data_IF_092607062524
#
_entry.id   IF_092607062524
#
_cell.length_a   1.000
_cell.length_b   1.000
_cell.length_c   1.000
_cell.angle_alpha   90.00
_cell.angle_beta   90.00
_cell.angle_gamma   90.00
#
_symmetry.space_group_name_H-M   'P 1'
#
loop_
_entity.id
_entity.type
_entity.pdbx_description
1 polymer ?
#
# COMPACT_ATOMS: atom_id res chain seq x y z
N UNK A 1 -5.98 -28.32 38.14
CA UNK A 1 -4.24 -27.79 37.76
C UNK A 1 -3.70 -27.69 38.71
N UNK A 2 -2.25 -27.78 38.88
CA UNK A 2 -1.08 -27.87 39.53
C UNK A 2 -0.32 -25.97 39.66
N UNK A 3 -0.24 -25.77 38.29
CA UNK A 3 0.42 -24.54 38.25
C UNK A 3 -0.06 -23.84 36.90
N UNK A 4 0.61 -22.59 36.60
CA UNK A 4 0.79 -21.62 35.29
C UNK A 4 1.76 -22.76 34.06
N UNK A 5 1.46 -23.50 33.38
CA UNK A 5 2.14 -24.01 32.06
C UNK A 5 2.30 -23.03 31.17
N UNK A 6 3.97 -23.07 30.95
CA UNK A 6 4.25 -22.05 29.76
C UNK A 6 4.83 -23.17 28.57
N UNK A 7 4.36 -23.21 27.37
CA UNK A 7 4.50 -23.92 25.97
C UNK A 7 5.43 -23.11 25.22
N UNK A 8 6.56 -23.39 24.89
CA UNK A 8 7.26 -22.67 23.86
C UNK A 8 7.16 -23.53 22.22
N UNK A 9 6.07 -23.10 21.61
CA UNK A 9 6.69 -24.09 20.43
C UNK A 9 7.04 -23.30 19.56
N UNK A 10 7.88 -24.77 18.44
CA UNK A 10 9.02 -24.37 17.74
C UNK A 10 8.62 -25.39 16.24
N UNK A 11 8.40 -24.52 15.43
CA UNK A 11 8.33 -25.28 13.82
C UNK A 11 9.33 -25.02 13.01
N UNK A 12 10.45 -25.68 13.32
CA UNK A 12 11.63 -26.04 12.39
C UNK A 12 11.80 -27.35 11.74
N UNK A 13 12.56 -27.34 10.47
CA UNK A 13 13.00 -28.58 9.90
C UNK A 13 14.41 -28.64 9.84
N UNK A 14 14.90 -29.71 10.14
CA UNK A 14 16.28 -30.80 10.54
C UNK A 14 17.13 -31.22 11.44
N UNK A 15 17.56 -31.19 11.97
CA UNK A 15 17.75 -31.92 13.11
C UNK A 15 18.63 -30.93 14.03
N UNK A 16 17.73 -30.23 15.14
CA UNK A 16 18.56 -29.70 16.24
C UNK A 16 19.52 -30.19 17.16
N UNK A 17 20.85 -29.33 17.46
CA UNK A 17 21.58 -29.53 18.49
C UNK A 17 21.63 -28.80 19.25
N UNK A 18 22.02 -28.93 20.82
CA UNK A 18 22.68 -27.79 21.73
C UNK A 18 21.97 -28.49 23.53
N UNK A 19 22.56 -27.64 24.12
CA UNK A 19 22.61 -28.02 25.52
C UNK A 19 21.77 -26.33 26.23
N UNK A 20 20.95 -26.27 27.11
CA UNK A 20 20.41 -25.20 27.83
C UNK A 20 21.84 -24.23 28.34
N UNK A 21 22.95 -24.18 28.38
CA UNK A 21 23.99 -23.59 28.50
C UNK A 21 24.26 -22.74 27.33
N UNK A 22 23.75 -23.34 25.95
CA UNK A 22 23.88 -22.45 24.84
C UNK A 22 23.25 -21.00 24.49
N UNK A 23 24.04 -19.98 24.13
CA UNK A 23 22.93 -19.04 24.19
C UNK A 23 21.90 -19.03 22.60
N UNK A 24 22.41 -19.86 21.68
CA UNK A 24 21.57 -20.51 20.24
C UNK A 24 22.10 -21.49 20.01
N UNK A 25 21.23 -22.63 19.59
CA UNK A 25 20.75 -24.09 19.13
C UNK A 25 21.55 -23.87 17.71
N UNK A 26 22.02 -24.97 17.17
CA UNK A 26 21.99 -25.49 15.85
C UNK A 26 21.17 -26.12 15.11
N UNK A 27 20.90 -25.93 13.82
CA UNK A 27 19.53 -26.97 12.64
C UNK A 27 20.79 -27.19 11.75
N UNK A 28 21.41 -28.33 11.76
CA UNK A 28 21.59 -28.53 10.38
C UNK A 28 20.29 -29.15 9.44
N UNK A 29 20.43 -28.69 8.02
CA UNK A 29 19.36 -28.48 7.32
C UNK A 29 20.00 -29.64 6.22
N UNK A 30 18.81 -30.32 5.11
CA UNK A 30 19.39 -30.73 3.89
C UNK A 30 18.15 -29.41 2.80
N UNK A 31 18.99 -29.20 2.12
CA UNK A 31 18.03 -28.33 0.83
C UNK A 31 17.61 -29.25 -0.01
N UNK A 32 16.63 -28.92 -1.09
CA UNK A 32 16.27 -29.28 -1.99
C UNK A 32 16.55 -30.03 -3.38
N UNK A 33 18.05 -29.53 -3.10
CA UNK A 33 19.17 -30.62 -3.81
C UNK A 33 20.30 -31.26 -3.07
N UNK A 34 19.71 -31.94 -2.27
CA UNK A 34 20.51 -32.22 -0.86
C UNK A 34 21.98 -32.14 -0.81
N UNK A 35 22.15 -30.60 -0.78
CA UNK A 35 23.62 -29.94 -0.39
C UNK A 35 23.05 -29.47 1.17
N UNK A 36 23.56 -30.05 2.41
CA UNK A 36 23.58 -29.42 3.55
C UNK A 36 24.24 -28.83 4.13
N UNK A 37 23.46 -27.57 5.03
CA UNK A 37 23.40 -26.36 5.29
C UNK A 37 23.16 -26.05 7.09
N UNK A 38 23.56 -25.68 7.81
CA UNK A 38 23.28 -24.92 9.29
C UNK A 38 22.51 -23.66 9.56
N UNK A 39 22.21 -23.62 10.18
CA UNK A 39 21.20 -22.66 11.14
C UNK A 39 21.21 -22.13 12.42
N UNK A 40 21.36 -21.04 12.76
CA UNK A 40 21.42 -20.75 14.45
C UNK A 40 19.83 -19.87 14.54
N UNK A 41 19.28 -20.88 16.01
CA UNK A 41 18.37 -20.25 16.45
C UNK A 41 18.76 -19.79 18.03
N UNK A 42 18.05 -18.87 18.51
CA UNK A 42 18.67 -18.62 19.73
C UNK A 42 18.06 -19.65 20.18
N UNK A 43 18.14 -19.99 21.41
CA UNK A 43 17.93 -21.49 22.83
C UNK A 43 16.68 -21.04 23.04
N UNK A 44 15.49 -22.11 23.14
CA UNK A 44 14.03 -22.12 23.16
C UNK A 44 14.00 -22.12 24.50
N UNK A 45 14.79 -22.56 25.65
CA UNK A 45 14.88 -22.99 26.81
C UNK A 45 15.54 -22.15 27.55
N UNK A 46 16.05 -20.87 27.18
CA UNK A 46 16.34 -19.80 27.57
C UNK A 46 15.51 -18.83 27.18
N UNK A 47 14.61 -19.02 26.41
CA UNK A 47 13.39 -17.93 26.27
C UNK A 47 12.12 -18.46 26.78
N UNK A 48 11.87 -19.65 27.48
CA UNK A 48 11.37 -20.12 28.29
C UNK A 48 11.46 -19.46 29.37
N UNK A 49 12.71 -20.18 29.94
CA UNK A 49 13.08 -19.65 31.28
C UNK A 49 13.23 -18.38 31.68
N UNK A 50 12.93 -17.34 30.67
CA UNK A 50 12.67 -15.78 30.87
C UNK A 50 11.18 -15.88 30.82
N UNK A 51 10.80 -16.62 30.35
CA UNK A 51 9.04 -16.44 30.21
C UNK A 51 8.70 -16.78 31.70
N UNK A 52 9.29 -17.92 32.24
CA UNK A 52 8.92 -18.40 33.67
C UNK A 52 8.93 -17.22 34.87
N UNK A 53 10.39 -16.78 34.35
CA UNK A 53 10.69 -15.64 35.03
C UNK A 53 9.91 -14.32 35.36
N UNK A 54 9.29 -13.89 34.14
CA UNK A 54 8.87 -12.47 33.88
C UNK A 54 7.30 -12.85 34.48
N UNK A 55 6.76 -14.01 34.37
CA UNK A 55 5.56 -14.76 35.14
C UNK A 55 5.33 -15.30 36.04
N UNK A 56 6.05 -15.60 36.91
CA UNK A 56 6.14 -15.55 38.09
C UNK A 56 6.12 -14.56 38.93
N UNK A 57 7.06 -13.61 38.20
CA UNK A 57 7.18 -11.96 39.10
C UNK A 57 5.92 -11.29 39.33
N UNK A 58 5.56 -11.75 37.78
CA UNK A 58 4.03 -10.47 37.85
C UNK A 58 3.19 -11.16 38.64
N UNK A 59 2.34 -12.61 38.51
CA UNK A 59 1.91 -13.35 39.56
C UNK A 59 2.12 -12.70 40.88
N UNK A 60 3.21 -12.63 41.24
CA UNK A 60 3.99 -12.48 43.03
C UNK A 60 3.54 -10.79 43.19
N UNK A 61 3.61 -9.95 41.97
CA UNK A 61 3.05 -8.57 42.34
C UNK A 61 1.61 -8.56 42.35
N UNK A 62 1.15 -9.34 41.83
CA UNK A 62 -0.84 -9.20 41.98
C UNK A 62 -1.15 -10.43 43.30
N UNK A 63 0.23 -10.61 44.16
CA UNK A 63 -0.32 -11.50 45.33
C UNK A 63 -1.02 -12.82 45.01
N UNK A 64 -0.20 -13.58 43.87
CA UNK A 64 -0.39 -14.43 43.88
C UNK A 64 0.83 -15.50 44.12
N UNK A 65 1.17 -16.74 44.44
CA UNK A 65 1.91 -17.41 44.67
C UNK A 65 1.87 -18.74 43.79
N UNK A 66 1.95 -19.13 42.92
CA UNK A 66 1.83 -20.53 42.04
C UNK A 66 2.83 -20.85 41.46
N UNK A 67 3.13 -22.26 41.49
CA UNK A 67 4.04 -22.94 40.72
C UNK A 67 3.75 -22.36 38.76
N UNK A 68 4.86 -21.84 38.28
CA UNK A 68 5.17 -21.75 37.06
C UNK A 68 6.21 -22.67 36.47
N UNK A 69 5.74 -23.45 35.54
CA UNK A 69 6.81 -24.59 34.60
C UNK A 69 6.56 -24.20 33.28
N UNK A 70 7.58 -24.51 33.08
CA UNK A 70 7.97 -24.12 31.23
C UNK A 70 8.49 -25.14 30.45
N UNK A 71 8.13 -25.44 29.18
CA UNK A 71 8.60 -26.17 28.33
C UNK A 71 8.55 -26.17 26.86
N UNK A 72 9.67 -26.65 26.43
CA UNK A 72 9.41 -26.43 24.48
C UNK A 72 8.92 -27.31 23.73
N UNK A 73 8.08 -26.85 22.74
CA UNK A 73 7.68 -28.34 22.03
C UNK A 73 7.79 -28.57 20.69
N UNK A 74 8.67 -29.10 19.94
CA UNK A 74 9.05 -28.93 18.72
C UNK A 74 7.93 -29.49 17.86
N UNK A 75 7.19 -28.53 16.68
CA UNK A 75 5.55 -29.51 16.41
C UNK A 75 5.90 -30.20 15.24
N UNK A 76 6.96 -30.08 14.36
CA UNK A 76 7.33 -30.81 13.31
C UNK A 76 7.55 -32.10 13.24
N UNK A 77 6.57 -33.19 12.80
CA UNK A 77 6.58 -34.78 13.05
C UNK A 77 8.48 -35.20 12.41
N UNK A 78 9.16 -34.33 11.37
CA UNK A 78 10.22 -34.99 10.87
C UNK A 78 11.27 -34.45 11.20
N UNK A 79 11.29 -33.45 12.32
CA UNK A 79 12.35 -33.10 13.33
C UNK A 79 13.45 -33.83 14.21
N UNK A 80 14.41 -33.97 14.33
CA UNK A 80 15.35 -34.92 15.11
C UNK A 80 15.74 -33.51 16.08
N UNK A 81 15.71 -34.25 17.54
CA UNK A 81 16.21 -33.07 18.95
C UNK A 81 16.90 -33.67 19.42
N UNK A 82 18.04 -33.24 19.67
CA UNK A 82 19.19 -33.28 20.51
C UNK A 82 19.67 -31.96 21.36
N UNK A 83 18.53 -31.63 22.00
CA UNK A 83 18.45 -30.05 23.01
C UNK A 83 18.11 -30.54 24.39
N UNK A 84 19.45 -30.83 25.01
CA UNK A 84 19.55 -31.13 26.48
C UNK A 84 19.28 -29.45 27.48
N UNK A 85 18.36 -30.25 28.53
CA UNK A 85 18.38 -29.36 29.77
C UNK A 85 17.79 -30.07 30.84
N UNK A 86 17.85 -29.19 32.32
CA UNK A 86 18.33 -29.49 33.45
C UNK A 86 16.81 -29.47 34.11
N UNK A 87 16.78 -28.32 33.37
CA UNK A 87 14.94 -27.67 34.07
C UNK A 87 13.95 -27.58 33.36
N UNK A 88 14.12 -27.26 32.15
CA UNK A 88 12.90 -26.78 30.78
C UNK A 88 12.57 -28.40 30.12
N UNK A 89 11.83 -29.42 30.60
CA UNK A 89 11.42 -30.61 29.49
C UNK A 89 11.18 -29.59 28.00
N UNK A 90 11.96 -30.85 27.18
CA UNK A 90 12.07 -30.81 25.65
C UNK A 90 10.96 -31.58 24.81
N UNK A 91 10.02 -31.77 23.80
CA UNK A 91 9.26 -32.59 23.18
C UNK A 91 9.71 -32.53 22.10
N UNK A 92 9.15 -33.79 21.30
CA UNK A 92 9.29 -33.10 19.68
C UNK A 92 7.89 -34.15 19.43
N UNK A 93 6.88 -33.58 18.15
CA UNK A 93 5.96 -34.30 17.76
C UNK A 93 6.65 -35.89 17.18
N UNK A 94 7.86 -35.92 16.41
CA UNK A 94 8.24 -37.25 16.47
C UNK A 94 8.08 -37.86 17.22
N UNK A 95 8.60 -37.87 18.55
CA UNK A 95 8.74 -38.80 20.07
C UNK A 95 7.53 -38.98 20.74
N UNK A 96 6.31 -38.58 20.30
CA UNK A 96 4.96 -38.82 20.67
C UNK A 96 5.17 -37.40 21.67
N UNK A 97 5.53 -36.03 21.35
CA UNK A 97 5.88 -35.19 22.24
C UNK A 97 4.15 -34.42 22.44
N UNK A 98 3.77 -34.40 21.66
CA UNK A 98 2.27 -33.92 21.88
C UNK A 98 1.12 -35.24 23.34
N UNK A 99 1.21 -36.24 22.80
CA UNK A 99 0.96 -37.11 24.35
C UNK A 99 2.09 -36.90 25.77
N UNK A 100 3.15 -36.87 25.80
CA UNK A 100 4.06 -36.38 26.41
C UNK A 100 3.79 -34.94 27.38
N UNK A 101 3.59 -34.00 26.77
CA UNK A 101 2.83 -33.01 27.28
C UNK A 101 1.81 -32.55 27.79
N UNK A 102 0.78 -33.55 27.83
CA UNK A 102 -0.49 -33.85 28.07
C UNK A 102 -0.38 -34.88 29.46
N UNK A 103 0.79 -35.65 29.55
CA UNK A 103 0.93 -36.62 30.76
C UNK A 103 1.82 -35.82 31.83
N UNK A 104 2.95 -35.06 31.49
CA UNK A 104 3.63 -34.21 32.03
C UNK A 104 2.82 -32.89 32.95
N UNK A 105 1.28 -32.29 32.32
CA UNK A 105 1.02 -31.46 32.83
C UNK A 105 -0.01 -31.24 33.96
N UNK A 106 -0.12 -33.02 33.46
CA UNK A 106 -1.65 -33.83 33.79
C UNK A 106 -1.19 -34.55 35.30
N UNK A 107 0.12 -35.30 34.97
CA UNK A 107 0.79 -35.92 36.73
C UNK A 107 2.38 -35.20 37.12
N UNK A 108 2.18 -33.87 36.74
CA UNK A 108 3.25 -32.61 37.55
C UNK A 108 3.19 -33.08 38.97
N UNK A 109 3.92 -33.54 40.32
CA UNK A 109 3.83 -33.72 41.53
C UNK A 109 3.77 -32.72 42.31
N UNK A 110 3.09 -31.76 42.05
CA UNK A 110 2.75 -30.29 42.87
C UNK A 110 1.63 -31.38 43.97
N UNK A 111 1.28 -31.64 45.07
CA UNK A 111 0.79 -31.92 45.83
C UNK A 111 -0.27 -31.16 46.09
N UNK A 112 0.10 -30.01 45.90
CA UNK A 112 -1.21 -29.16 45.88
C UNK A 112 -1.74 -28.34 44.50
N UNK A 113 -3.14 -29.02 44.28
CA UNK A 113 -3.96 -28.80 43.40
C UNK A 113 -4.37 -27.11 43.67
N UNK A 114 -4.36 -26.63 42.55
CA UNK A 114 -5.28 -25.27 42.44
C UNK A 114 -6.73 -25.33 42.94
N UNK A 115 -7.72 -24.29 43.91
CA UNK A 115 -8.67 -24.70 43.96
C UNK A 115 -9.02 -23.52 42.81
N UNK A 116 -10.74 -23.21 42.98
CA UNK A 116 -11.44 -22.90 41.71
C UNK A 116 -10.88 -21.51 41.69
N UNK A 117 -11.13 -20.86 42.97
CA UNK A 117 -10.92 -19.36 42.93
C UNK A 117 -9.09 -18.73 43.19
N UNK A 118 -8.40 -19.81 43.24
CA UNK A 118 -6.91 -19.51 42.81
C UNK A 118 -6.45 -19.44 41.43
N UNK A 119 -7.59 -20.66 40.74
CA UNK A 119 -7.21 -20.47 38.93
C UNK A 119 -8.01 -18.99 38.61
N UNK A 120 -9.24 -19.01 39.29
CA UNK A 120 -10.41 -17.54 38.24
C UNK A 120 -8.74 -16.30 38.66
N UNK A 121 -8.56 -16.09 40.33
CA UNK A 121 -7.13 -14.94 40.05
C UNK A 121 -6.29 -14.89 39.48
N UNK A 122 -5.92 -16.39 38.99
CA UNK A 122 -4.66 -16.28 38.10
C UNK A 122 -5.01 -15.90 36.84
N UNK A 123 -6.33 -16.24 36.38
CA UNK A 123 -6.80 -16.14 34.56
C UNK A 123 -7.07 -14.41 34.77
N UNK A 124 -8.24 -14.26 35.64
CA UNK A 124 -8.07 -12.76 35.91
C UNK A 124 -7.12 -11.78 35.10
N UNK A 125 -5.90 -12.34 36.49
CA UNK A 125 -4.46 -11.37 36.34
C UNK A 125 -4.00 -11.24 34.81
N UNK A 126 -3.65 -12.89 33.84
CA UNK A 126 -3.21 -12.65 32.93
C UNK A 126 -4.27 -12.16 32.02
N UNK A 127 -5.76 -12.05 32.04
CA UNK A 127 -6.20 -11.13 30.86
C UNK A 127 -5.90 -9.68 31.41
N UNK A 128 -5.97 -9.49 32.27
CA UNK A 128 -5.71 -7.87 33.13
C UNK A 128 -4.34 -7.45 32.29
N UNK A 129 -3.39 -8.48 31.87
CA UNK A 129 -1.95 -7.73 31.81
C UNK A 129 -2.03 -7.91 29.98
N UNK A 130 -3.05 -8.91 29.83
CA UNK A 130 -3.00 -8.88 28.32
C UNK A 130 -3.85 -7.57 27.70
N UNK A 131 -5.06 -7.28 28.08
CA UNK A 131 -6.22 -5.96 27.94
C UNK A 131 -5.13 -5.00 27.87
N UNK A 132 -3.79 -4.71 29.08
CA UNK A 132 -3.56 -3.58 29.66
C UNK A 132 -2.60 -3.06 28.16
N UNK A 133 -1.82 -4.65 27.49
CA UNK A 133 -0.76 -4.22 26.81
C UNK A 133 -1.61 -3.67 24.97
N UNK A 134 -2.81 -4.59 24.94
CA UNK A 134 -3.17 -4.50 23.80
C UNK A 134 -4.40 -2.85 23.54
N UNK A 135 -4.75 -2.38 25.04
CA UNK A 135 -4.50 -0.84 25.23
C UNK A 135 -3.28 -0.19 25.05
N UNK A 136 -2.23 -0.04 25.43
CA UNK A 136 -1.03 0.38 25.24
C UNK A 136 -0.40 0.29 23.40
N UNK A 137 -0.43 -1.18 23.07
CA UNK A 137 -0.52 -0.61 21.76
C UNK A 137 -1.27 -0.36 20.48
N UNK A 138 -2.48 0.03 20.63
CA UNK A 138 -3.85 0.84 20.31
C UNK A 138 -3.90 2.50 20.32
N UNK A 139 -3.89 2.50 21.58
CA UNK A 139 -3.23 4.21 22.33
C UNK A 139 -2.44 4.39 21.70
N UNK A 140 -1.08 3.62 21.59
CA UNK A 140 -0.03 3.60 20.71
C UNK A 140 0.03 4.23 18.92
N UNK A 141 -0.74 3.45 18.31
CA UNK A 141 -1.23 3.48 17.26
C UNK A 141 -1.91 4.57 16.55
N UNK A 142 -3.16 5.08 17.45
CA UNK A 142 -3.81 5.85 16.95
C UNK A 142 -2.96 7.29 17.71
N UNK A 143 -2.26 7.43 18.24
CA UNK A 143 -1.41 8.83 18.36
C UNK A 143 -0.83 8.90 17.24
N UNK A 144 0.13 7.99 16.43
CA UNK A 144 0.75 7.61 15.59
C UNK A 144 -0.19 8.19 13.58
N UNK A 145 -1.91 7.29 13.98
CA UNK A 145 -2.83 8.37 12.77
C UNK A 145 -2.79 9.37 13.11
N UNK A 146 -3.46 9.98 14.39
CA UNK A 146 -3.72 11.51 14.39
C UNK A 146 -2.29 12.34 14.08
N UNK A 147 -1.35 11.88 14.19
CA UNK A 147 -0.09 12.98 13.95
C UNK A 147 0.62 12.74 12.75
N UNK A 148 0.12 11.64 11.53
CA UNK A 148 0.06 11.88 10.86
C UNK A 148 -0.72 12.58 9.99
N UNK A 149 -1.94 12.41 10.07
CA UNK A 149 -3.20 13.05 9.77
C UNK A 149 -3.02 14.77 9.87
N UNK A 150 -2.47 15.09 10.94
CA UNK A 150 -2.51 16.96 11.60
C UNK A 150 -1.44 17.22 10.74
N UNK A 151 -0.17 16.46 10.24
CA UNK A 151 0.97 16.91 9.74
C UNK A 151 0.34 16.90 8.16
N UNK A 152 -0.83 15.76 7.90
CA UNK A 152 -0.73 15.64 5.79
C UNK A 152 -1.32 16.71 5.54
N UNK A 153 -2.73 17.35 6.37
CA UNK A 153 -4.00 18.76 6.20
C UNK A 153 -3.56 19.63 6.09
N UNK A 154 -2.42 20.84 6.79
CA UNK A 154 -2.28 21.55 7.02
C UNK A 154 -1.20 22.28 5.81
N UNK A 155 -0.03 21.07 6.17
CA UNK A 155 0.89 20.74 4.90
C UNK A 155 0.36 21.08 2.81
N UNK A 156 -0.60 20.25 2.93
CA UNK A 156 -1.16 19.69 1.38
C UNK A 156 -2.36 20.96 1.21
N UNK A 157 -2.60 21.59 2.71
CA UNK A 157 -3.37 22.87 2.25
C UNK A 157 -2.72 24.27 1.74
N UNK A 158 -1.57 23.89 2.38
CA UNK A 158 -0.94 24.85 2.14
C UNK A 158 -0.31 25.23 0.48
N UNK A 159 0.00 23.99 0.66
CA UNK A 159 0.57 24.14 -1.31
C UNK A 159 -0.03 24.26 -2.31
N UNK A 160 -1.79 23.65 -1.93
CA UNK A 160 -2.55 23.56 -2.58
C UNK A 160 -3.20 25.22 -3.26
N UNK A 161 -2.69 26.15 -2.36
CA UNK A 161 -3.73 27.61 -1.86
C UNK A 161 -2.59 27.96 -2.73
N UNK A 162 -1.30 28.05 -2.61
CA UNK A 162 -0.21 28.49 -3.18
C UNK A 162 -0.28 28.59 -4.81
N UNK A 163 -0.50 26.99 -5.13
CA UNK A 163 -0.45 26.77 -6.42
C UNK A 163 -1.54 27.35 -7.53
N UNK A 164 -3.24 27.28 -6.23
CA UNK A 164 -4.19 27.81 -6.89
C UNK A 164 -4.15 29.51 -7.49
N UNK A 165 -3.17 29.87 -6.10
CA UNK A 165 -2.80 31.78 -6.42
C UNK A 165 -1.91 31.97 -7.66
N UNK A 166 -0.94 30.47 -8.03
CA UNK A 166 -0.12 30.61 -8.99
C UNK A 166 -0.71 30.60 -10.51
N UNK A 167 -1.75 29.80 -10.32
CA UNK A 167 -2.99 29.48 -11.60
C UNK A 167 -3.82 30.29 -11.80
N UNK A 168 -3.83 31.09 -11.19
CA UNK A 168 -5.18 32.57 -11.15
C UNK A 168 -4.09 33.92 -11.50
N UNK A 169 -3.12 33.92 -11.53
CA UNK A 169 -2.13 34.79 -11.66
C UNK A 169 -1.77 34.77 -13.41
N UNK A 170 -1.46 33.14 -13.61
CA UNK A 170 -1.37 32.80 -15.11
C UNK A 170 -2.32 33.11 -16.39
N UNK A 171 -3.48 32.48 -15.24
CA UNK A 171 -4.48 32.93 -16.14
C UNK A 171 -4.96 34.34 -16.65
N UNK A 172 -4.72 35.31 -15.19
CA UNK A 172 -4.84 36.70 -15.79
C UNK A 172 -4.09 37.34 -16.64
N UNK A 173 -2.71 36.70 -16.81
CA UNK A 173 -1.55 37.63 -17.72
C UNK A 173 -1.71 36.96 -19.04
N UNK A 174 -2.63 35.87 -19.21
CA UNK A 174 -3.22 34.74 -20.30
C UNK A 174 -4.26 35.75 -21.27
N UNK A 175 -5.32 36.44 -20.42
CA UNK A 175 -6.42 37.03 -20.76
C UNK A 175 -5.96 38.34 -21.24
N UNK A 176 -5.03 38.96 -20.53
CA UNK A 176 -4.46 40.62 -21.15
C UNK A 176 -3.86 40.29 -22.03
N UNK A 177 -3.33 39.51 -22.70
CA UNK A 177 -2.28 39.30 -23.99
C UNK A 177 -3.46 39.14 -24.73
N UNK A 178 -4.11 38.30 -24.38
CA UNK A 178 -5.45 38.05 -25.67
C UNK A 178 -6.17 39.46 -26.30
N UNK A 179 -6.79 40.11 -25.13
CA UNK A 179 -7.29 41.12 -25.15
C UNK A 179 -6.39 42.37 -26.08
N UNK A 180 -5.30 42.57 -25.87
CA UNK A 180 -4.49 43.61 -26.64
C UNK A 180 -4.80 43.16 -27.84
N UNK A 181 -4.05 41.71 -28.50
CA UNK A 181 -3.92 41.26 -29.74
C UNK A 181 -5.13 41.49 -30.36
N UNK A 182 -6.40 40.91 -29.82
CA UNK A 182 -8.19 41.40 -30.43
C UNK A 182 -8.15 42.96 -30.85
N UNK A 183 -7.48 43.82 -29.92
CA UNK A 183 -7.67 45.30 -30.01
C UNK A 183 -6.95 45.81 -31.18
N UNK A 184 -5.73 44.88 -31.06
CA UNK A 184 -4.99 44.99 -32.48
C UNK A 184 -5.44 45.07 -33.63
N UNK A 185 -5.72 43.35 -33.88
CA UNK A 185 -6.43 43.26 -35.42
C UNK A 185 -7.87 44.26 -35.30
N UNK A 186 -8.28 44.08 -34.59
CA UNK A 186 -9.67 44.90 -35.21
C UNK A 186 -9.28 46.55 -35.68
N UNK A 187 -7.88 47.26 -35.21
CA UNK A 187 -7.45 48.19 -35.42
C UNK A 187 -6.78 48.05 -36.87
N UNK A 188 -6.16 46.85 -37.06
CA UNK A 188 -5.64 46.59 -38.56
C UNK A 188 -6.87 46.53 -39.68
N UNK A 189 -7.97 45.46 -39.44
CA UNK A 189 -9.23 45.62 -39.75
C UNK A 189 -9.78 46.80 -40.25
N UNK A 190 -9.81 47.71 -39.53
CA UNK A 190 -10.72 48.72 -39.66
C UNK A 190 -9.67 50.17 -40.72
N UNK A 191 -8.38 49.84 -40.66
CA UNK A 191 -7.18 50.63 -40.99
C UNK A 191 -7.36 50.01 -42.89
N UNK A 192 -7.45 48.60 -43.19
CA UNK A 192 -7.61 47.92 -44.46
C UNK A 192 -9.01 48.11 -44.68
N UNK A 193 -9.74 48.60 -44.16
CA UNK A 193 -10.73 48.48 -44.43
C UNK A 193 -11.34 50.14 -45.05
N UNK A 194 -10.69 51.29 -44.23
CA UNK A 194 -10.39 52.62 -44.68
C UNK A 194 -9.66 52.84 -46.12
N UNK A 195 -8.80 52.23 -46.37
CA UNK A 195 -7.64 52.05 -47.11
C UNK A 195 -8.10 51.25 -48.75
N UNK A 196 -9.08 50.55 -48.50
CA UNK A 196 -9.97 49.83 -49.47
C UNK A 196 -11.09 51.09 -50.04
N UNK A 197 -11.71 51.47 -49.45
CA UNK A 197 -12.44 52.25 -49.43
C UNK A 197 -12.02 53.51 -50.16
N UNK A 198 -10.95 54.00 -50.05
CA UNK A 198 -10.11 55.06 -50.50
C UNK A 198 -9.74 55.07 -52.12
N UNK A 199 -9.40 53.31 -51.80
CA UNK A 199 -8.62 52.57 -53.38
C UNK A 199 -10.08 52.53 -54.38
N UNK A 200 -11.36 52.28 -53.42
CA UNK A 200 -12.72 52.06 -54.70
C UNK A 200 -13.01 53.22 -54.99
N UNK A 201 -13.07 54.47 -54.19
CA UNK A 201 -13.26 55.90 -54.86
C UNK A 201 -12.31 56.14 -55.59
N UNK A 202 -10.85 56.04 -55.60
CA UNK A 202 -9.91 56.69 -56.80
C UNK A 202 -10.18 55.48 -58.42
N UNK A 203 -10.78 54.57 -57.88
CA UNK A 203 -11.21 53.58 -58.86
C UNK A 203 -12.25 53.68 -59.87
N UNK A 204 -12.95 54.39 -58.88
CA UNK A 204 -14.21 54.97 -60.02
C UNK A 204 -14.55 56.13 -60.45
N UNK A 205 -13.55 56.98 -59.59
CA UNK A 205 -13.11 58.66 -60.27
C UNK A 205 -12.30 57.32 -61.79
N UNK A 206 -11.46 57.14 -61.54
CA UNK A 206 -10.55 57.03 -62.61
C UNK A 206 -11.40 55.77 -63.79
N UNK A 207 -12.36 54.94 -63.63
CA UNK A 207 -13.31 54.63 -64.65
C UNK A 207 -13.86 55.88 -65.52
N UNK A 208 -14.80 56.60 -64.32
CA UNK A 208 -15.66 57.76 -64.89
C UNK A 208 -14.96 58.65 -65.62
N UNK A 209 -13.85 59.38 -65.27
CA UNK A 209 -12.92 59.71 -66.61
C UNK A 209 -12.56 59.17 -67.61
N UNK A 210 -12.29 57.73 -67.52
CA UNK A 210 -12.31 56.77 -68.86
C UNK A 210 -13.33 56.72 -69.92
N UNK A 211 -15.13 56.24 -69.38
CA UNK A 211 -16.07 56.40 -69.58
C UNK A 211 -16.54 57.79 -70.69
N UNK A 212 -15.93 58.48 -70.81
CA UNK A 212 -16.20 59.57 -71.79
C UNK A 212 -15.84 59.35 -73.22
N UNK A 213 -16.37 59.53 -74.19
CA UNK A 213 -15.97 59.63 -75.68
C UNK A 213 -14.92 58.66 -76.34
N UNK A 214 -15.03 58.42 -77.53
CA UNK A 214 -16.46 58.08 -78.10
C UNK A 214 -16.38 56.70 -79.25
N UNK A 215 -17.67 56.91 -80.04
CA UNK A 215 -18.03 55.47 -80.69
C UNK A 215 -17.45 54.86 -81.82
N UNK A 216 -16.70 53.83 -81.66
CA UNK A 216 -17.02 53.14 -83.53
C UNK A 216 -17.06 51.57 -83.43
N UNK A 217 -17.46 50.66 -84.69
CA UNK A 217 -17.35 49.92 -85.38
C UNK A 217 -17.24 48.08 -84.26
N UNK A 218 -18.74 47.53 -84.11
CA UNK A 218 -19.43 46.57 -84.65
C UNK A 218 -18.82 45.26 -83.75
N UNK A 219 -20.01 44.70 -83.50
CA UNK A 219 -20.65 43.15 -82.39
C UNK A 219 -20.37 42.09 -83.78
N UNK A 220 -20.69 40.81 -83.21
CA UNK A 220 -21.50 40.37 -82.21
C UNK A 220 -21.04 38.73 -81.49
N UNK A 221 -21.25 37.81 -80.68
CA UNK A 221 -22.08 37.12 -79.68
C UNK A 221 -21.99 35.67 -80.29
N UNK A 222 -22.25 34.73 -79.25
CA UNK A 222 -23.17 33.83 -78.44
C UNK A 222 -22.26 32.89 -77.83
N UNK A 223 -23.06 32.11 -76.29
CA UNK A 223 -22.97 30.75 -75.75
C UNK A 223 -23.29 30.90 -74.92
N UNK A 224 -23.72 29.43 -74.18
CA UNK A 224 -24.40 29.25 -73.06
C UNK A 224 -23.66 28.11 -72.22
N UNK A 225 -24.35 27.83 -70.63
CA UNK A 225 -24.20 27.20 -69.66
C UNK A 225 -25.14 26.01 -68.87
N UNK A 226 -24.55 25.57 -67.93
CA UNK A 226 -25.08 24.86 -66.64
C UNK A 226 -24.51 23.59 -66.71
N UNK A 227 -24.49 22.37 -65.54
CA UNK A 227 -25.13 22.17 -64.54
C UNK A 227 -24.42 21.52 -63.72
N UNK A 228 -24.32 21.05 -62.36
CA UNK A 228 -23.30 19.61 -61.43
C UNK A 228 -24.55 18.78 -60.45
N UNK A 229 -25.02 17.74 -61.32
CA UNK A 229 -25.82 16.64 -60.61
C UNK A 229 -25.51 15.26 -60.80
N UNK A 230 -24.35 14.95 -61.39
CA UNK A 230 -24.06 13.62 -61.75
C UNK A 230 -22.92 13.24 -60.63
N UNK A 231 -23.30 11.78 -60.64
CA UNK A 231 -22.28 10.90 -59.45
C UNK A 231 -22.43 11.07 -58.15
N UNK A 232 -23.36 10.49 -57.70
CA UNK A 232 -23.63 9.56 -56.28
C UNK A 232 -23.82 8.16 -56.05
N UNK A 233 -23.08 7.66 -55.64
CA UNK A 233 -23.51 5.92 -54.88
C UNK A 233 -23.16 4.33 -55.98
N UNK A 234 -22.35 4.04 -54.98
CA UNK A 234 -21.88 3.22 -55.49
C UNK A 234 -21.64 2.06 -54.36
N UNK A 235 -22.24 0.64 -53.91
CA UNK A 235 -21.97 -0.21 -52.63
C UNK A 235 -22.55 -1.54 -53.01
N UNK A 236 -21.53 -2.31 -52.00
CA UNK A 236 -21.34 -4.18 -52.52
C UNK A 236 -22.86 -4.87 -53.05
N UNK A 237 -21.71 -5.60 -53.83
CA UNK A 237 -22.54 -6.92 -53.89
C UNK A 237 -21.51 -8.38 -53.97
N UNK A 238 -21.30 -8.96 -53.07
CA UNK A 238 -21.27 -10.38 -52.87
C UNK A 238 -20.66 -11.43 -54.16
N UNK A 239 -19.18 -11.75 -53.52
CA UNK A 239 -18.65 -13.66 -53.34
C UNK A 239 -19.15 -14.55 -54.02
N UNK A 240 -17.96 -15.36 -54.29
CA UNK A 240 -18.13 -16.63 -54.66
C UNK A 240 -18.22 -17.04 -56.15
N UNK A 241 -17.18 -18.01 -56.56
CA UNK A 241 -17.09 -19.25 -56.16
C UNK A 241 -15.94 -19.77 -57.54
N UNK A 242 -14.78 -20.53 -57.23
CA UNK A 242 -13.72 -21.73 -57.40
C UNK A 242 -12.67 -20.35 -57.18
#
# INVERSE_FOLDING_TARGET
>A
PTGVFIVEAKNVNGHVVGTDNDKDITIHKVGQKGGQYESKMYNPTKQVATHVYRTAGYLREQGINTWVQGMVYFTNPTITVQLESSKIPVFSEREDGGKEICNYILNTDNKNRLKKEEIDRIVNAINMNLNQQERYYYNNSKQYDNNFNKFNSGAIEQLLSGQAQQLQQQIFWQQGNQQQQAEHQQQVEQQMQQQMQQQGTQHAINEATKSVTPFDHGGYVQGPGFNPSDTMAHNDMMNHMF
#
